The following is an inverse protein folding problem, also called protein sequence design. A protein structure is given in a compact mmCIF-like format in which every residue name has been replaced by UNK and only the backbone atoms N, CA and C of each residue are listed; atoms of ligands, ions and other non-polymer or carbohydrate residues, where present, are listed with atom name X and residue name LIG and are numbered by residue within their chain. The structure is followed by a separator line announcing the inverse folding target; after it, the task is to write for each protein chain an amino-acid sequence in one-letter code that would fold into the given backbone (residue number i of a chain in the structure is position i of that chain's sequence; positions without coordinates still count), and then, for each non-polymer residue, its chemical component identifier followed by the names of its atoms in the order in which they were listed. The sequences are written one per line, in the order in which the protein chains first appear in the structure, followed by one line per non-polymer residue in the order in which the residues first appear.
data_IF_337488409331
#
_entry.id   IF_337488409331
#
_cell.length_a   1.000
_cell.length_b   1.000
_cell.length_c   1.000
_cell.angle_alpha   90.00
_cell.angle_beta   90.00
_cell.angle_gamma   90.00
#
_symmetry.space_group_name_H-M   'P 1'
#
loop_
_entity.id
_entity.type
_entity.pdbx_description
1 polymer ?
#
# COMPACT_ATOMS: atom_id res chain seq x y z
N UNK A 1 70.52 -43.79 -10.53
CA UNK A 1 70.12 -43.86 -8.61
C UNK A 1 69.97 -42.40 -8.16
N UNK A 2 69.18 -41.67 -7.76
CA UNK A 2 68.75 -40.73 -6.75
C UNK A 2 68.57 -39.57 -7.76
N UNK A 3 66.61 -39.01 -6.83
CA UNK A 3 66.44 -37.91 -7.51
C UNK A 3 67.10 -36.69 -6.54
N UNK A 4 66.68 -35.11 -7.43
CA UNK A 4 67.00 -34.30 -6.39
C UNK A 4 66.17 -33.17 -7.25
N UNK A 5 64.90 -32.42 -6.29
CA UNK A 5 64.10 -31.67 -6.15
C UNK A 5 64.25 -30.19 -6.79
N UNK A 6 64.39 -29.89 -7.50
CA UNK A 6 65.10 -28.56 -8.09
C UNK A 6 63.73 -27.72 -8.38
N UNK A 7 63.43 -26.72 -7.29
CA UNK A 7 63.27 -25.04 -7.28
C UNK A 7 61.69 -24.69 -7.84
N UNK A 8 60.98 -25.22 -6.88
CA UNK A 8 59.43 -24.23 -7.24
C UNK A 8 59.90 -22.68 -5.75
N UNK A 9 60.17 -22.10 -7.30
CA UNK A 9 60.76 -20.51 -6.93
C UNK A 9 59.30 -19.44 -6.41
N UNK A 10 58.63 -19.22 -5.56
CA UNK A 10 57.67 -18.73 -5.43
C UNK A 10 57.42 -17.11 -5.37
N UNK A 11 58.24 -16.43 -5.40
CA UNK A 11 58.20 -15.05 -5.63
C UNK A 11 58.14 -14.36 -7.03
N UNK A 12 57.71 -15.00 -8.19
CA UNK A 12 57.03 -14.68 -9.37
C UNK A 12 55.87 -14.78 -8.54
N UNK A 13 54.96 -13.47 -8.51
CA UNK A 13 53.83 -13.84 -7.93
C UNK A 13 52.71 -13.72 -9.57
N UNK A 14 52.39 -14.77 -9.78
CA UNK A 14 51.47 -15.14 -10.66
C UNK A 14 50.03 -13.75 -10.07
N UNK A 15 50.01 -12.86 -10.86
CA UNK A 15 48.20 -12.26 -11.16
C UNK A 15 47.29 -13.02 -11.19
N UNK A 16 46.80 -13.39 -10.59
CA UNK A 16 45.24 -13.66 -10.57
C UNK A 16 44.31 -13.04 -10.80
N UNK A 17 44.78 -13.09 -12.27
CA UNK A 17 43.81 -11.99 -13.16
C UNK A 17 42.94 -12.90 -13.97
N UNK A 18 42.34 -13.84 -14.10
CA UNK A 18 40.63 -14.44 -14.45
C UNK A 18 39.84 -15.24 -14.22
N UNK A 19 39.07 -14.44 -13.53
CA UNK A 19 38.01 -14.98 -12.46
C UNK A 19 36.96 -14.38 -13.61
N UNK A 20 36.42 -15.18 -14.11
CA UNK A 20 34.88 -16.05 -15.24
C UNK A 20 33.85 -15.28 -15.07
N UNK A 21 33.54 -14.08 -15.89
CA UNK A 21 32.24 -13.66 -16.07
C UNK A 21 31.19 -14.16 -16.04
N UNK A 22 30.85 -15.86 -16.04
CA UNK A 22 30.07 -16.74 -16.00
C UNK A 22 29.94 -17.02 -14.33
N UNK A 23 30.97 -16.97 -13.36
CA UNK A 23 30.69 -17.22 -12.40
C UNK A 23 30.29 -15.54 -11.07
N UNK A 24 30.31 -14.68 -11.92
CA UNK A 24 30.24 -13.89 -11.34
C UNK A 24 28.48 -13.54 -11.37
N UNK A 25 27.64 -13.80 -12.67
CA UNK A 25 26.46 -13.82 -12.67
C UNK A 25 25.72 -15.08 -11.62
N UNK A 26 26.48 -16.17 -11.62
CA UNK A 26 25.69 -17.11 -11.02
C UNK A 26 25.87 -16.48 -9.30
N UNK A 27 27.01 -16.22 -9.28
CA UNK A 27 27.27 -15.43 -8.06
C UNK A 27 25.95 -14.56 -7.94
N UNK A 28 26.17 -13.51 -8.53
CA UNK A 28 24.83 -12.37 -8.63
C UNK A 28 23.21 -12.76 -8.47
N UNK A 29 23.23 -13.96 -8.86
CA UNK A 29 21.80 -14.78 -9.10
C UNK A 29 21.63 -15.16 -7.38
N UNK A 30 22.45 -15.63 -7.18
CA UNK A 30 22.56 -16.60 -5.92
C UNK A 30 22.33 -15.37 -4.86
N UNK A 31 23.06 -14.12 -4.84
CA UNK A 31 23.00 -13.74 -3.95
C UNK A 31 21.41 -12.72 -3.93
N UNK A 32 20.96 -12.49 -5.09
CA UNK A 32 19.91 -12.20 -5.32
C UNK A 32 18.61 -13.32 -4.60
N UNK A 33 18.60 -14.07 -4.71
CA UNK A 33 17.90 -15.42 -3.79
C UNK A 33 17.61 -15.31 -3.25
N UNK A 34 18.99 -14.85 -2.25
CA UNK A 34 19.18 -14.97 -0.74
C UNK A 34 18.43 -13.49 0.01
N UNK A 35 18.62 -12.79 -0.92
CA UNK A 35 18.18 -11.40 -0.58
C UNK A 35 16.77 -11.57 -0.67
N UNK A 36 15.86 -12.36 -1.59
CA UNK A 36 14.92 -12.33 -2.04
C UNK A 36 14.17 -13.04 -0.51
N UNK A 37 14.91 -14.12 -0.68
CA UNK A 37 14.36 -15.30 0.82
C UNK A 37 14.10 -14.69 2.29
N UNK A 38 15.04 -13.25 2.21
CA UNK A 38 15.37 -13.39 3.54
C UNK A 38 14.01 -11.40 3.40
N UNK A 39 13.85 -11.64 2.38
CA UNK A 39 12.40 -10.29 2.10
C UNK A 39 11.08 -11.19 3.05
N UNK A 40 11.02 -12.07 1.98
CA UNK A 40 9.78 -12.88 2.25
C UNK A 40 9.98 -13.45 3.86
N UNK A 41 11.41 -13.97 4.23
CA UNK A 41 10.62 -14.04 5.86
C UNK A 41 10.60 -12.85 7.44
N UNK A 42 11.24 -11.54 6.50
CA UNK A 42 10.33 -10.58 7.01
C UNK A 42 9.07 -10.31 6.88
N UNK A 43 8.80 -10.36 5.62
CA UNK A 43 6.89 -10.45 5.21
C UNK A 43 6.26 -11.49 5.79
N UNK A 44 7.05 -12.68 6.33
CA UNK A 44 6.23 -13.41 7.37
C UNK A 44 5.96 -13.11 8.70
N UNK A 45 6.73 -12.46 9.02
CA UNK A 45 6.55 -12.08 10.70
C UNK A 45 5.48 -11.15 10.80
N UNK A 46 4.71 -11.65 12.08
CA UNK A 46 3.39 -11.03 12.74
C UNK A 46 3.27 -9.97 12.78
N UNK A 47 3.86 -9.16 12.91
CA UNK A 47 3.70 -8.41 12.68
C UNK A 47 3.41 -7.28 11.55
N UNK A 48 4.33 -7.38 10.73
CA UNK A 48 4.39 -7.09 8.98
C UNK A 48 2.84 -7.56 8.68
N UNK A 49 2.47 -8.84 8.63
CA UNK A 49 1.28 -9.26 8.21
C UNK A 49 0.15 -8.63 8.98
N UNK A 50 -0.26 -8.63 10.40
CA UNK A 50 -1.03 -7.41 10.82
C UNK A 50 -0.92 -5.90 10.11
N UNK A 51 0.37 -5.67 9.69
CA UNK A 51 0.06 -4.22 9.31
C UNK A 51 -0.49 -3.87 7.72
N UNK A 52 -0.07 -5.74 7.04
CA UNK A 52 -0.33 -5.09 5.80
C UNK A 52 -1.66 -5.69 5.70
N UNK A 53 -2.72 -6.30 6.82
CA UNK A 53 -4.03 -6.49 6.90
C UNK A 53 -5.03 -5.35 7.51
N UNK A 54 -4.50 -4.67 8.29
CA UNK A 54 -5.12 -3.32 8.65
C UNK A 54 -5.01 -2.25 7.48
N UNK A 55 -3.68 -2.19 6.54
CA UNK A 55 -3.85 -1.69 5.32
C UNK A 55 -4.85 -2.17 4.30
N UNK A 56 -5.28 -3.18 4.36
CA UNK A 56 -5.74 -3.86 3.41
C UNK A 56 -7.42 -3.41 3.90
N UNK A 57 -7.45 -2.97 5.34
CA UNK A 57 -8.78 -3.08 6.04
C UNK A 57 -9.41 -1.53 5.76
N UNK A 58 -8.18 -0.48 5.80
CA UNK A 58 -8.39 0.38 5.23
C UNK A 58 -8.37 0.97 3.78
N UNK A 59 -7.97 0.19 2.67
CA UNK A 59 -8.54 0.00 1.33
C UNK A 59 -9.42 -0.14 0.96
N UNK A 60 -10.13 -1.00 1.49
CA UNK A 60 -11.60 -2.26 1.56
C UNK A 60 -12.70 -0.50 1.89
N UNK A 61 -12.14 -0.27 3.63
CA UNK A 61 -12.97 1.28 3.89
C UNK A 61 -13.32 2.15 3.13
N UNK A 62 -12.21 2.33 2.36
CA UNK A 62 -12.17 3.64 1.12
C UNK A 62 -13.01 3.41 -0.16
N UNK A 63 -12.70 1.79 -0.57
CA UNK A 63 -13.43 1.47 -1.41
C UNK A 63 -15.19 1.46 -1.53
N UNK A 64 -15.32 1.33 -0.09
CA UNK A 64 -17.05 1.12 0.36
C UNK A 64 -17.48 2.43 0.00
N UNK A 65 -16.61 3.34 0.26
CA UNK A 65 -17.55 4.70 0.35
C UNK A 65 -17.19 5.29 -0.87
N UNK A 66 -16.32 5.12 -1.92
CA UNK A 66 -16.24 5.35 -3.10
C UNK A 66 -17.34 4.89 -4.30
N UNK A 67 -17.91 3.41 -3.60
CA UNK A 67 -18.47 2.94 -3.99
C UNK A 67 -20.33 3.17 -3.29
N UNK A 68 -20.33 3.93 -2.55
CA UNK A 68 -21.25 4.28 -2.12
C UNK A 68 -21.56 5.53 -2.78
N UNK A 69 -21.07 6.40 -2.84
CA UNK A 69 -21.07 7.98 -3.83
C UNK A 69 -21.65 7.97 -5.35
N UNK A 70 -20.81 6.63 -5.45
CA UNK A 70 -21.00 6.37 -6.77
C UNK A 70 -22.60 5.81 -7.44
N UNK A 71 -23.26 4.74 -6.41
CA UNK A 71 -24.56 4.39 -6.25
C UNK A 71 -25.70 5.78 -5.67
N UNK A 72 -25.27 6.02 -4.62
CA UNK A 72 -26.18 7.17 -4.35
C UNK A 72 -26.01 8.17 -5.04
N UNK A 73 -25.13 8.60 -6.27
CA UNK A 73 -24.93 9.57 -7.19
C UNK A 73 -25.99 8.96 -8.59
N UNK A 74 -26.10 7.85 -8.57
CA UNK A 74 -26.76 7.00 -9.65
C UNK A 74 -28.40 7.00 -9.30
N UNK A 75 -28.38 6.52 -8.25
CA UNK A 75 -29.65 7.30 -7.44
C UNK A 75 -30.40 8.27 -7.22
N UNK A 76 -29.75 9.24 -7.53
CA UNK A 76 -30.12 10.77 -6.97
C UNK A 76 -30.69 11.14 -8.43
N UNK A 77 -29.60 10.83 -9.87
CA UNK A 77 -29.92 11.07 -10.89
C UNK A 77 -31.40 10.30 -11.25
N UNK A 78 -31.83 8.92 -11.35
CA UNK A 78 -32.59 7.92 -11.35
C UNK A 78 -33.96 8.62 -10.19
N UNK A 79 -33.69 9.22 -9.55
CA UNK A 79 -34.76 9.69 -8.63
C UNK A 79 -35.36 11.01 -8.90
N UNK A 80 -34.55 11.84 -9.79
CA UNK A 80 -34.99 13.25 -10.14
C UNK A 80 -35.57 13.16 -11.48
N UNK A 81 -35.24 11.95 -12.35
CA UNK A 81 -35.72 11.68 -13.96
C UNK A 81 -37.29 11.14 -12.91
N UNK A 82 -37.44 10.29 -12.19
CA UNK A 82 -38.72 9.43 -11.57
C UNK A 82 -39.64 10.44 -11.56
N UNK A 83 -39.20 11.39 -10.66
CA UNK A 83 -39.73 12.90 -10.10
C UNK A 83 -40.43 13.73 -11.15
N UNK A 84 -39.40 13.74 -12.24
CA UNK A 84 -39.92 14.27 -13.17
C UNK A 84 -41.41 13.93 -14.09
N UNK A 85 -41.01 12.24 -14.51
CA UNK A 85 -42.26 11.95 -15.04
C UNK A 85 -43.78 11.60 -14.07
N UNK A 86 -43.08 11.24 -12.81
CA UNK A 86 -44.31 11.20 -11.78
C UNK A 86 -45.29 12.53 -11.25
N UNK A 87 -44.44 13.56 -11.61
CA UNK A 87 -44.91 15.19 -11.69
C UNK A 87 -45.85 15.81 -12.80
N UNK A 88 -45.59 15.11 -14.28
CA UNK A 88 -45.93 15.33 -15.22
C UNK A 88 -47.47 14.20 -15.13
N UNK A 89 -47.40 13.19 -14.40
CA UNK A 89 -48.60 12.06 -14.68
C UNK A 89 -49.36 12.74 -13.15
N UNK A 90 -48.88 13.13 -12.37
CA UNK A 90 -49.89 13.51 -11.38
C UNK A 90 -50.41 15.21 -11.83
N UNK A 91 -49.95 15.82 -13.13
CA UNK A 91 -50.21 16.74 -13.03
C UNK A 91 -51.52 16.73 -14.27
N UNK A 92 -51.75 16.02 -14.93
CA UNK A 92 -52.32 15.26 -15.73
C UNK A 92 -53.34 14.51 -15.47
N UNK A 93 -53.55 14.26 -13.93
CA UNK A 93 -54.47 13.35 -13.02
C UNK A 93 -55.40 14.71 -12.48
N UNK A 94 -54.66 15.24 -12.16
CA UNK A 94 -55.28 17.07 -11.64
C UNK A 94 -56.32 17.54 -12.41
N UNK A 95 -55.50 18.19 -13.83
CA UNK A 95 -56.60 18.23 -14.85
C UNK A 95 -57.51 17.69 -15.19
N UNK A 96 -57.25 16.30 -15.75
CA UNK A 96 -58.55 15.39 -15.64
C UNK A 96 -59.79 15.21 -14.73
N UNK A 97 -59.32 15.48 -13.63
CA UNK A 97 -59.91 16.05 -12.18
C UNK A 97 -61.22 17.02 -12.23
N UNK A 98 -60.12 17.95 -12.52
CA UNK A 98 -61.08 19.19 -12.74
C UNK A 98 -61.63 18.88 -13.98
N UNK A 99 -61.32 18.62 -15.21
CA UNK A 99 -62.60 18.62 -16.02
C UNK A 99 -63.17 17.69 -16.38
N UNK A 100 -63.54 17.19 -15.23
CA UNK A 100 -65.09 16.15 -14.96
C UNK A 100 -65.92 16.98 -13.54
N UNK A 101 -65.19 18.06 -13.24
CA UNK A 101 -66.18 18.16 -11.62
C UNK A 101 -65.46 17.71 -10.47
N UNK A 102 -64.66 16.74 -10.76
CA UNK A 102 -64.20 15.77 -8.89
C UNK A 102 -63.61 16.34 -8.50
N UNK A 103 -63.20 15.93 -7.42
CA UNK A 103 -61.59 16.21 -6.37
C UNK A 103 -60.82 15.84 -6.82
N UNK A 104 -59.66 16.78 -6.62
CA UNK A 104 -57.91 16.08 -7.06
C UNK A 104 -57.59 15.05 -6.61
N UNK A 105 -57.32 14.05 -7.52
CA UNK A 105 -56.49 13.13 -7.18
C UNK A 105 -54.77 13.29 -6.21
N UNK A 106 -55.18 13.37 -5.21
CA UNK A 106 -53.57 13.29 -4.38
C UNK A 106 -52.65 12.59 -4.11
N UNK A 107 -53.03 11.24 -4.37
CA UNK A 107 -52.44 10.30 -4.12
C UNK A 107 -50.84 10.19 -5.17
N UNK A 108 -51.26 10.64 -6.36
CA UNK A 108 -49.97 11.00 -7.25
C UNK A 108 -48.99 11.79 -6.92
N UNK A 109 -49.66 13.20 -6.11
CA UNK A 109 -48.55 14.18 -5.96
C UNK A 109 -48.16 13.77 -4.69
N UNK A 110 -48.87 13.22 -3.69
CA UNK A 110 -47.77 12.21 -2.54
C UNK A 110 -46.67 11.43 -3.21
N UNK A 111 -46.78 11.04 -3.94
CA UNK A 111 -45.81 10.15 -4.68
C UNK A 111 -44.50 10.96 -5.16
N UNK A 112 -44.83 11.72 -6.01
CA UNK A 112 -43.56 12.57 -6.29
C UNK A 112 -43.22 13.18 -4.83
N UNK A 113 -43.58 13.70 -4.50
CA UNK A 113 -43.14 14.51 -2.83
C UNK A 113 -42.08 13.21 -2.14
N UNK A 114 -42.75 12.00 -2.23
CA UNK A 114 -42.12 10.99 -1.81
C UNK A 114 -40.63 10.94 -2.50
N UNK A 115 -40.27 10.84 -3.73
CA UNK A 115 -39.23 10.95 -4.72
C UNK A 115 -38.30 11.87 -4.07
N UNK A 116 -39.04 13.04 -4.36
CA UNK A 116 -37.77 14.24 -4.35
C UNK A 116 -37.43 14.51 -2.70
N UNK A 117 -38.29 14.07 -1.81
CA UNK A 117 -37.91 13.66 -0.70
C UNK A 117 -36.15 12.98 0.25
N UNK A 118 -36.74 11.72 -0.94
CA UNK A 118 -35.46 11.02 -1.15
C UNK A 118 -34.34 11.11 -1.71
N UNK A 119 -34.61 12.02 -2.84
CA UNK A 119 -33.84 12.42 -3.83
C UNK A 119 -32.93 13.54 -3.02
N UNK A 120 -33.65 14.65 -2.02
CA UNK A 120 -33.06 15.58 -1.05
C UNK A 120 -31.85 14.95 -0.15
N UNK A 121 -32.07 13.74 0.77
CA UNK A 121 -31.83 12.77 1.38
C UNK A 121 -30.36 12.52 0.86
N UNK A 122 -30.52 11.85 -0.56
CA UNK A 122 -29.25 11.06 -1.66
C UNK A 122 -28.15 12.23 -1.69
N UNK A 123 -28.78 13.47 -2.16
CA UNK A 123 -27.63 14.69 -2.36
C UNK A 123 -27.24 14.85 -0.75
N UNK A 124 -27.61 15.24 -0.08
CA UNK A 124 -27.05 15.23 1.96
C UNK A 124 -26.16 14.22 2.09
N UNK A 125 -26.53 12.62 1.43
CA UNK A 125 -25.25 12.03 1.84
C UNK A 125 -24.27 11.48 0.89
N UNK A 126 -24.47 12.20 -0.43
CA UNK A 126 -23.27 12.37 -1.01
C UNK A 126 -22.89 13.50 -0.56
N UNK A 127 -23.23 14.80 -0.22
CA UNK A 127 -21.78 15.93 0.11
C UNK A 127 -21.33 15.46 1.66
N UNK A 128 -22.14 14.43 2.60
CA UNK A 128 -21.60 13.90 3.84
C UNK A 128 -20.55 13.27 3.42
N UNK A 129 -20.63 12.20 2.45
CA UNK A 129 -19.39 11.03 1.58
C UNK A 129 -18.66 12.23 1.29
N UNK A 130 -18.06 12.48 0.80
CA UNK A 130 -17.60 14.06 -0.58
C UNK A 130 -16.95 14.38 0.59
N UNK A 131 -17.38 15.13 1.36
CA UNK A 131 -16.60 16.06 2.71
C UNK A 131 -16.43 15.64 3.19
N UNK A 132 -16.86 14.75 3.79
CA UNK A 132 -15.85 13.94 5.26
C UNK A 132 -15.80 12.49 5.17
N UNK A 133 -16.51 11.50 4.92
CA UNK A 133 -16.26 10.06 5.26
C UNK A 133 -15.02 9.66 4.33
N UNK A 134 -14.73 10.12 3.03
CA UNK A 134 -14.19 9.49 1.74
C UNK A 134 -12.40 10.48 2.15
N UNK A 135 -12.86 11.66 2.12
CA UNK A 135 -11.37 12.34 2.49
C UNK A 135 -10.86 11.79 3.75
N UNK A 136 -11.55 11.39 5.04
CA UNK A 136 -11.07 10.86 6.21
C UNK A 136 -10.56 9.56 6.00
N UNK A 137 -11.40 8.45 5.39
CA UNK A 137 -10.92 7.43 4.91
C UNK A 137 -9.50 7.40 3.66
N UNK A 138 -9.43 8.34 3.51
CA UNK A 138 -8.08 8.31 2.20
C UNK A 138 -6.68 8.71 3.05
N UNK A 139 -7.04 9.47 4.41
CA UNK A 139 -6.25 9.88 5.03
C UNK A 139 -5.70 8.56 6.50
N UNK A 140 -6.77 7.91 6.62
CA UNK A 140 -6.85 6.83 6.94
C UNK A 140 -5.83 6.12 6.27
N UNK A 141 -6.23 5.33 5.09
CA UNK A 141 -5.51 4.75 4.07
C UNK A 141 -4.16 5.02 3.90
N UNK A 142 -3.78 6.20 3.51
CA UNK A 142 -2.20 6.48 3.59
C UNK A 142 -1.67 6.61 4.96
N UNK A 143 -1.96 6.77 6.04
CA UNK A 143 -1.41 6.31 7.86
C UNK A 143 -1.08 4.95 7.59
N UNK A 144 -2.08 4.08 7.40
CA UNK A 144 -2.07 1.98 7.17
C UNK A 144 -0.90 1.75 6.43
N UNK A 145 -0.87 2.45 5.51
CA UNK A 145 -0.07 2.26 3.96
C UNK A 145 1.78 2.73 4.65
N UNK A 146 1.74 3.82 5.39
CA UNK A 146 3.00 4.39 5.64
C UNK A 146 3.42 3.47 7.00
N UNK A 147 2.60 3.01 7.52
CA UNK A 147 2.59 2.18 9.11
C UNK A 147 3.17 0.57 8.40
N UNK A 148 2.37 0.52 7.47
CA UNK A 148 2.84 -1.13 6.51
C UNK A 148 3.98 -1.20 5.99
N UNK A 149 4.57 -0.38 5.29
CA UNK A 149 5.78 -0.31 4.87
C UNK A 149 6.87 0.26 5.96
N UNK A 150 6.48 1.20 6.92
CA UNK A 150 7.30 0.98 7.70
C UNK A 150 8.15 -0.05 8.85
N UNK A 151 7.17 -0.94 9.09
CA UNK A 151 6.96 -2.34 9.59
C UNK A 151 7.52 -3.58 9.07
N UNK A 152 7.62 -3.24 7.58
CA UNK A 152 8.11 -4.25 6.83
C UNK A 152 9.89 -3.61 6.61
N UNK A 153 10.00 -2.30 6.40
CA UNK A 153 11.33 -1.70 6.61
C UNK A 153 11.92 -2.03 7.66
N UNK A 154 11.31 -2.40 9.34
CA UNK A 154 12.26 -2.64 10.49
C UNK A 154 12.58 -4.25 10.32
N UNK A 155 11.33 -4.86 9.79
CA UNK A 155 11.15 -6.33 10.12
C UNK A 155 12.95 -6.46 9.05
N UNK A 156 12.62 -6.43 8.05
CA UNK A 156 14.25 -6.50 7.09
C UNK A 156 15.36 -5.94 7.89
N UNK A 157 15.34 -4.73 8.09
CA UNK A 157 16.00 -4.30 8.82
C UNK A 157 16.99 -4.86 10.01
N UNK A 158 15.74 -5.44 10.85
CA UNK A 158 16.12 -6.23 11.60
C UNK A 158 16.73 -7.91 11.38
N UNK A 159 16.22 -8.06 10.21
CA UNK A 159 17.53 -9.44 9.63
C UNK A 159 18.44 -8.77 9.53
N UNK A 160 18.96 -7.74 8.69
CA UNK A 160 20.11 -7.63 8.21
C UNK A 160 21.03 -7.16 9.69
N UNK A 161 20.83 -6.94 10.23
CA UNK A 161 21.06 -6.41 11.41
C UNK A 161 21.78 -7.78 12.43
N UNK A 162 20.90 -8.74 12.33
CA UNK A 162 20.90 -10.06 12.67
C UNK A 162 22.33 -10.66 11.94
N UNK A 163 21.88 -10.88 10.79
CA UNK A 163 22.88 -11.45 9.68
C UNK A 163 24.35 -10.76 9.96
N UNK A 164 24.51 -9.33 10.33
CA UNK A 164 25.69 -8.39 10.00
C UNK A 164 26.05 -9.26 11.84
N UNK A 165 25.54 -8.89 12.30
CA UNK A 165 25.82 -9.40 13.97
C UNK A 165 26.43 -10.69 14.22
N UNK A 166 25.87 -11.91 13.61
CA UNK A 166 26.17 -13.23 13.10
C UNK A 166 27.74 -13.39 12.36
N UNK A 167 28.00 -12.44 11.22
CA UNK A 167 29.23 -12.52 10.18
C UNK A 167 30.27 -11.84 11.32
N UNK A 168 29.77 -10.65 11.83
CA UNK A 168 30.89 -9.98 13.44
C UNK A 168 31.24 -11.46 14.18
N UNK A 169 30.50 -12.04 14.41
CA UNK A 169 30.85 -12.73 15.49
C UNK A 169 31.95 -13.76 14.99
N UNK A 170 31.55 -14.55 14.17
CA UNK A 170 32.26 -15.63 12.88
C UNK A 170 33.86 -14.93 12.95
N UNK A 171 33.97 -13.71 11.95
CA UNK A 171 35.30 -13.22 11.93
C UNK A 171 35.65 -12.56 13.33
N UNK A 172 35.32 -12.63 14.76
CA UNK A 172 35.71 -12.52 15.79
C UNK A 172 36.77 -13.85 15.98
N UNK A 173 35.89 -14.98 15.95
CA UNK A 173 36.41 -16.68 16.29
C UNK A 173 37.31 -16.98 15.64
N UNK A 174 37.48 -16.65 13.82
CA UNK A 174 38.20 -16.60 13.01
C UNK A 174 39.78 -15.87 13.24
N UNK A 175 39.20 -14.70 13.65
CA UNK A 175 40.64 -14.16 13.95
C UNK A 175 40.91 -14.85 15.07
N UNK A 176 40.61 -15.34 16.15
CA UNK A 176 41.18 -15.81 17.57
C UNK A 176 41.59 -17.00 17.18
N UNK A 177 41.20 -17.93 15.83
CA UNK A 177 41.90 -19.06 16.05
C UNK A 177 42.79 -19.65 14.33
N UNK A 178 43.16 -18.45 14.30
CA UNK A 178 44.27 -18.11 12.54
C UNK A 178 43.90 -18.79 11.68
N UNK A 179 42.73 -19.13 11.56
CA UNK A 179 41.20 -19.95 10.47
C UNK A 179 41.44 -19.05 8.90
N UNK A 180 41.79 -19.36 8.00
CA UNK A 180 41.08 -18.57 7.05
C UNK A 180 39.86 -19.08 6.52
N UNK A 181 38.79 -18.18 7.07
CA UNK A 181 37.53 -18.02 6.72
C UNK A 181 37.22 -17.80 5.00
N UNK A 182 36.56 -18.30 4.46
CA UNK A 182 36.39 -17.38 3.19
C UNK A 182 35.08 -16.49 3.53
N UNK A 183 35.58 -15.54 3.50
CA UNK A 183 34.57 -14.05 3.35
C UNK A 183 33.17 -14.24 2.53
N UNK A 184 32.50 -14.85 3.36
CA UNK A 184 30.92 -15.18 2.98
C UNK A 184 30.86 -13.83 2.38
N UNK A 185 30.18 -14.06 0.94
CA UNK A 185 29.35 -12.73 0.27
C UNK A 185 27.90 -12.56 0.74
N UNK A 186 27.92 -12.47 2.22
CA UNK A 186 26.80 -12.15 3.43
C UNK A 186 26.48 -10.33 3.22
N UNK A 187 27.81 -10.14 3.11
CA UNK A 187 28.17 -8.30 3.47
C UNK A 187 27.42 -7.46 2.02
N UNK A 188 27.16 -8.20 0.86
CA UNK A 188 26.11 -8.09 -0.13
C UNK A 188 24.84 -8.03 0.35
N UNK A 189 24.72 -8.76 0.91
CA UNK A 189 23.46 -9.22 1.31
C UNK A 189 22.98 -8.52 2.39
N UNK A 190 23.59 -7.75 3.51
CA UNK A 190 23.01 -7.26 4.73
C UNK A 190 23.08 -5.74 3.59
N UNK A 191 23.45 -5.46 3.20
CA UNK A 191 23.88 -4.26 2.11
C UNK A 191 23.02 -3.62 1.48
N UNK A 192 22.08 -5.53 0.71
CA UNK A 192 20.90 -4.90 0.13
C UNK A 192 19.71 -4.72 0.63
N UNK A 193 19.50 -5.84 1.65
CA UNK A 193 19.07 -5.96 2.47
C UNK A 193 18.53 -3.95 3.16
N UNK A 194 19.52 -3.79 4.18
CA UNK A 194 19.66 -2.42 4.26
C UNK A 194 19.08 -1.41 2.95
N UNK A 195 19.38 -1.53 2.18
CA UNK A 195 19.29 -0.20 0.57
C UNK A 195 17.52 -0.50 0.77
N UNK A 196 16.71 -2.12 0.66
CA UNK A 196 15.47 -1.89 0.39
C UNK A 196 14.73 -1.13 1.52
N UNK A 197 15.19 -1.31 3.07
CA UNK A 197 14.64 -0.84 4.01
C UNK A 197 14.80 0.92 3.73
N UNK A 198 15.78 1.12 3.02
CA UNK A 198 15.92 2.64 3.18
C UNK A 198 15.15 3.25 2.17
N UNK A 199 14.85 2.41 1.04
CA UNK A 199 13.85 2.81 -0.52
C UNK A 199 12.41 2.83 0.76
N UNK A 200 11.96 1.55 1.63
CA UNK A 200 10.44 1.65 1.82
C UNK A 200 10.38 2.85 3.12
N UNK A 201 11.66 3.02 3.74
CA UNK A 201 10.96 4.46 4.64
C UNK A 201 11.17 5.43 3.79
N UNK A 202 11.81 5.42 2.98
CA UNK A 202 11.59 6.74 2.55
C UNK A 202 10.64 7.08 1.30
N UNK A 203 9.64 5.79 0.84
CA UNK A 203 8.84 6.10 0.25
C UNK A 203 7.66 6.13 1.70
N UNK A 204 7.53 5.18 2.82
CA UNK A 204 6.51 5.74 3.87
C UNK A 204 6.47 6.93 4.07
N UNK A 205 7.76 7.50 4.41
CA UNK A 205 7.87 8.79 4.86
C UNK A 205 7.43 9.79 3.80
N UNK A 206 7.37 9.45 2.65
CA UNK A 206 6.60 10.53 1.78
C UNK A 206 5.34 10.29 1.63
N UNK A 207 4.93 9.03 2.02
CA UNK A 207 2.75 8.55 1.96
C UNK A 207 2.67 9.31 3.47
N UNK A 208 3.39 9.49 4.58
CA UNK A 208 3.05 10.08 4.98
C UNK A 208 2.87 11.71 5.28
N UNK A 209 4.36 12.25 4.44
CA UNK A 209 3.79 13.66 4.38
C UNK A 209 2.48 13.92 3.95
N UNK A 210 2.39 13.21 2.75
CA UNK A 210 1.19 13.32 1.70
C UNK A 210 -0.63 13.42 2.63
N UNK A 211 -0.67 12.89 3.58
CA UNK A 211 -1.44 12.22 4.53
C UNK A 211 -1.59 13.84 5.53
N UNK A 212 -0.40 13.95 6.15
CA UNK A 212 -0.38 14.69 6.49
C UNK A 212 -0.86 16.20 5.92
N UNK A 213 -0.24 16.51 4.51
CA UNK A 213 -1.14 17.59 3.71
C UNK A 213 -2.30 17.53 2.94
N UNK A 214 -3.29 16.61 3.03
CA UNK A 214 -4.38 16.11 3.14
C UNK A 214 -4.90 16.20 4.16
N UNK A 215 -4.51 16.05 5.79
CA UNK A 215 -5.33 16.06 6.84
C UNK A 215 -5.07 17.92 7.25
N UNK A 216 -4.25 18.45 6.96
CA UNK A 216 -4.34 20.00 7.06
C UNK A 216 -5.03 20.66 5.67
N UNK A 217 -5.34 20.33 4.73
CA UNK A 217 -6.36 20.63 3.75
C UNK A 217 -7.55 19.77 4.17
N UNK A 218 -8.33 19.21 5.02
CA UNK A 218 -9.29 18.73 5.21
C UNK A 218 -10.03 19.53 6.67
N UNK A 219 -8.59 19.47 7.79
CA UNK A 219 -8.65 20.24 8.49
C UNK A 219 -9.22 21.75 8.54
N UNK A 220 -8.65 22.61 7.40
CA UNK A 220 -8.18 24.35 6.83
C UNK A 220 -10.37 24.20 6.06
N UNK A 221 -10.47 23.37 5.65
CA UNK A 221 -11.91 23.67 5.05
C UNK A 221 -12.82 22.69 5.62
N UNK A 222 -12.82 22.58 6.86
CA UNK A 222 -13.96 22.06 7.76
C UNK A 222 -13.95 23.71 9.02
N UNK A 223 -13.04 24.52 9.13
CA UNK A 223 -12.72 25.48 9.65
C UNK A 223 -13.41 26.49 9.06
N UNK A 224 -13.47 26.76 7.27
CA UNK A 224 -14.23 27.64 6.88
C UNK A 224 -15.50 27.69 6.69
#
# INVERSE_FOLDING_TARGET
MSFDIAGLNLAKTPTLEAVATGDEKALAADLRKRVEEAIQAAESQKEVVEARESQAAAERKLGSFKNAERWLSDFAKAALAQAAIAAEAALNAWIASAAVGEKPEYKKAAAVASIETQHQFAIRAIERLVEHFIPAAQIESLREESHALMTRARAVEAIAQQRAQKILGQVRDAVSDEMVLPIDLSKGVSGALLAHSAGWKKMALQISANADELERSYNERRKA
#
